data_IF_858865372915
#
_entry.id   IF_858865372915
#
_cell.length_a   1.000
_cell.length_b   1.000
_cell.length_c   1.000
_cell.angle_alpha   90.00
_cell.angle_beta   90.00
_cell.angle_gamma   90.00
#
_symmetry.space_group_name_H-M   'P 1'
#
loop_
_entity.id
_entity.type
_entity.pdbx_description
1 polymer ?
#
# COMPACT_ATOMS: atom_id res chain seq x y z
N UNK A 1 6.64 -5.81 21.72
CA UNK A 1 7.08 -4.69 20.71
C UNK A 1 7.40 -3.97 21.15
N UNK A 2 6.87 -2.98 22.27
CA UNK A 2 7.00 -1.31 22.40
C UNK A 2 8.43 -1.92 23.31
N UNK A 3 9.06 -2.55 23.58
CA UNK A 3 10.29 -2.84 24.46
C UNK A 3 11.61 -2.80 23.65
N UNK A 4 10.99 -3.66 22.24
CA UNK A 4 11.95 -3.55 21.40
C UNK A 4 12.42 -2.16 20.57
N UNK A 5 10.88 -0.90 20.08
CA UNK A 5 10.70 -0.14 19.73
C UNK A 5 11.69 1.24 20.96
N UNK A 6 11.49 1.10 22.51
CA UNK A 6 12.36 1.59 22.95
C UNK A 6 13.71 1.31 23.17
N UNK A 7 14.16 0.17 22.76
CA UNK A 7 15.51 -0.51 22.67
C UNK A 7 16.15 0.42 21.59
N UNK A 8 15.76 0.28 20.11
CA UNK A 8 16.02 0.85 18.96
C UNK A 8 16.17 2.49 18.94
N UNK A 9 14.87 2.84 19.81
CA UNK A 9 15.47 4.66 20.53
C UNK A 9 16.88 4.89 20.98
N UNK A 10 17.01 4.11 22.00
CA UNK A 10 18.06 4.08 22.95
C UNK A 10 19.25 3.98 22.04
N UNK A 11 19.31 3.43 21.49
CA UNK A 11 20.75 2.90 20.27
C UNK A 11 20.43 4.15 19.19
N UNK A 12 19.85 5.09 19.43
CA UNK A 12 19.45 6.09 18.80
C UNK A 12 19.18 6.04 17.08
N UNK A 13 18.57 5.20 16.68
CA UNK A 13 18.08 4.58 15.97
C UNK A 13 16.44 5.40 15.17
N UNK A 14 16.00 5.60 14.37
CA UNK A 14 15.03 6.08 13.93
C UNK A 14 14.05 4.13 13.37
N UNK A 15 12.60 4.70 13.56
CA UNK A 15 11.77 3.19 12.89
C UNK A 15 10.74 4.08 12.10
N UNK A 16 10.16 3.47 11.38
CA UNK A 16 8.95 3.19 10.39
C UNK A 16 7.85 2.74 10.42
N UNK A 17 6.97 2.80 10.92
CA UNK A 17 5.99 1.49 10.18
C UNK A 17 5.22 1.99 9.18
N UNK A 18 5.38 0.41 8.47
CA UNK A 18 4.52 0.20 7.12
C UNK A 18 3.96 -0.98 7.27
N UNK A 19 2.53 -0.64 6.54
CA UNK A 19 1.79 -1.61 6.17
C UNK A 19 1.47 -1.59 4.71
N UNK A 20 0.54 -2.91 4.37
CA UNK A 20 0.29 -3.23 3.27
C UNK A 20 -1.49 -2.97 3.18
N UNK A 21 -1.76 -3.12 4.26
CA UNK A 21 -3.41 -2.39 4.05
C UNK A 21 -3.35 -0.89 3.93
N UNK A 22 -4.25 -0.79 2.84
CA UNK A 22 -4.59 -0.03 2.25
C UNK A 22 -5.74 0.51 2.67
N UNK A 23 -6.71 -0.27 3.12
CA UNK A 23 -7.95 0.55 3.42
C UNK A 23 -8.13 1.51 4.54
N UNK A 24 -7.48 2.01 5.18
CA UNK A 24 -7.40 2.80 5.78
C UNK A 24 -6.42 3.97 5.68
N UNK A 25 -6.61 4.98 6.10
CA UNK A 25 -5.68 6.77 5.84
C UNK A 25 -4.83 6.08 7.28
N UNK A 26 -3.57 6.35 6.96
CA UNK A 26 -2.06 6.72 8.15
C UNK A 26 -2.85 7.44 9.35
N UNK A 27 -4.00 8.34 9.24
CA UNK A 27 -4.88 8.76 10.82
C UNK A 27 -5.09 7.91 11.58
N UNK A 28 -5.92 6.85 10.26
CA UNK A 28 -6.15 5.65 11.70
C UNK A 28 -5.12 4.97 12.38
N UNK A 29 -4.41 4.64 11.76
CA UNK A 29 -2.99 3.54 12.05
C UNK A 29 -2.45 4.43 13.48
N UNK A 30 -2.38 5.99 13.08
CA UNK A 30 -1.47 6.75 14.69
C UNK A 30 -2.80 7.01 15.60
N UNK A 31 -3.54 6.80 15.99
CA UNK A 31 -4.71 6.81 16.37
C UNK A 31 -5.12 5.63 16.95
N UNK A 32 -4.56 4.33 16.50
CA UNK A 32 -4.79 2.90 17.21
C UNK A 32 -3.33 2.59 17.64
N UNK A 33 -2.40 2.79 17.37
CA UNK A 33 -0.90 2.92 18.11
C UNK A 33 -1.09 3.93 19.02
N UNK A 34 -1.41 5.06 19.05
CA UNK A 34 -1.61 5.67 20.21
C UNK A 34 -2.43 5.35 21.76
N UNK A 35 -3.65 4.15 21.35
CA UNK A 35 -4.00 3.23 21.82
C UNK A 35 -3.27 2.26 22.20
N UNK A 36 -2.60 1.99 21.79
CA UNK A 36 -1.28 1.15 22.63
C UNK A 36 -0.49 1.51 23.18
N UNK A 37 -0.27 2.82 23.27
CA UNK A 37 0.78 3.42 24.52
C UNK A 37 2.24 3.52 22.86
N UNK A 38 1.93 3.59 21.96
CA UNK A 38 2.93 4.00 20.84
C UNK A 38 2.66 5.15 20.27
N UNK A 39 3.32 6.40 20.51
CA UNK A 39 3.05 7.62 20.10
C UNK A 39 3.91 8.01 18.36
N UNK A 40 3.35 8.04 17.55
CA UNK A 40 4.25 8.39 16.50
C UNK A 40 3.63 9.68 15.72
N UNK A 41 4.52 9.93 14.89
CA UNK A 41 4.37 11.14 13.93
C UNK A 41 3.38 10.48 12.52
N UNK A 42 3.21 11.62 11.39
CA UNK A 42 2.77 10.93 10.45
C UNK A 42 3.68 10.48 9.21
N UNK A 43 5.15 11.12 9.71
CA UNK A 43 6.83 10.86 9.20
C UNK A 43 6.54 9.37 8.96
N UNK A 44 6.05 8.47 10.60
CA UNK A 44 6.72 7.25 10.81
C UNK A 44 5.73 6.43 10.65
N UNK A 45 4.93 6.70 9.75
CA UNK A 45 3.47 5.54 9.07
C UNK A 45 4.03 5.35 7.68
N UNK A 46 3.99 4.39 6.92
CA UNK A 46 3.77 4.15 5.30
C UNK A 46 2.74 3.31 5.21
N UNK A 47 1.47 3.24 4.42
CA UNK A 47 0.96 2.84 4.09
C UNK A 47 1.70 2.12 2.20
N UNK A 48 0.57 0.79 1.73
CA UNK A 48 0.69 0.79 0.42
C UNK A 48 -0.12 1.91 -0.56
N UNK A 49 -1.22 2.27 0.20
CA UNK A 49 -1.59 3.82 -0.26
C UNK A 49 -0.83 4.63 -0.74
N UNK A 50 -0.04 4.90 -0.01
CA UNK A 50 0.79 6.10 -0.15
C UNK A 50 1.97 6.16 -0.85
N UNK A 51 2.57 4.46 -0.81
CA UNK A 51 3.69 4.20 -1.92
C UNK A 51 2.44 4.13 -3.21
N UNK A 52 1.46 3.97 -3.73
CA UNK A 52 0.58 4.02 -4.58
C UNK A 52 0.58 5.11 -5.62
N UNK A 53 0.12 6.44 -4.48
CA UNK A 53 0.22 7.63 -4.41
C UNK A 53 1.38 8.40 -5.16
N UNK A 54 2.63 8.35 -4.24
CA UNK A 54 4.15 8.37 -4.92
C UNK A 54 3.86 8.09 -6.20
N UNK A 55 4.02 6.75 -6.58
CA UNK A 55 3.82 5.92 -7.80
C UNK A 55 3.46 6.78 -8.73
N UNK A 56 2.36 7.05 -8.75
CA UNK A 56 1.05 8.23 -9.55
C UNK A 56 2.01 9.17 -9.67
N UNK A 57 2.62 9.76 -8.90
CA UNK A 57 2.86 11.25 -9.06
C UNK A 57 4.15 10.70 -10.10
N UNK A 58 4.59 9.82 -9.93
CA UNK A 58 6.06 10.22 -10.82
C UNK A 58 5.83 9.48 -12.01
N UNK A 59 5.13 8.51 -12.50
CA UNK A 59 5.09 7.59 -13.56
C UNK A 59 3.84 7.98 -14.12
N UNK A 60 2.87 8.96 -13.54
CA UNK A 60 2.06 8.84 -14.19
C UNK A 60 1.24 10.52 -13.76
N UNK A 61 1.73 11.21 -13.92
CA UNK A 61 1.76 12.79 -13.45
C UNK A 61 0.49 13.12 -14.23
N UNK A 62 -0.70 13.61 -13.27
CA UNK A 62 -1.89 14.51 -14.18
C UNK A 62 -2.99 13.50 -14.67
N UNK A 63 -2.79 12.09 -14.53
CA UNK A 63 -3.39 10.97 -15.07
C UNK A 63 -4.81 10.74 -14.24
N UNK A 64 -5.73 10.79 -15.04
CA UNK A 64 -7.48 10.33 -14.27
C UNK A 64 -7.44 8.96 -13.91
N UNK A 65 -7.71 8.65 -12.58
CA UNK A 65 -7.22 7.45 -11.92
C UNK A 65 -8.78 6.72 -11.49
N UNK A 66 -9.24 5.45 -11.98
CA UNK A 66 -10.31 4.90 -11.29
C UNK A 66 -9.76 4.00 -9.94
N UNK A 67 -10.18 4.59 -9.42
CA UNK A 67 -10.14 3.19 -7.75
C UNK A 67 -11.07 2.86 -7.01
N UNK A 68 -10.33 1.28 -7.11
CA UNK A 68 -11.39 0.20 -6.24
C UNK A 68 -10.45 0.44 -4.88
N UNK A 69 -11.48 1.38 -4.09
CA UNK A 69 -10.67 1.38 -2.54
C UNK A 69 -11.76 1.38 -1.64
N UNK A 70 -11.57 1.95 -0.71
CA UNK A 70 -12.71 2.39 0.43
C UNK A 70 -12.61 3.83 0.46
N UNK A 71 -13.74 4.57 1.28
CA UNK A 71 -13.66 5.83 1.37
C UNK A 71 -12.34 6.62 2.09
N UNK A 72 -11.99 5.85 2.87
CA UNK A 72 -10.94 6.64 3.63
C UNK A 72 -9.64 6.51 2.44
N UNK A 73 -9.13 5.86 1.62
CA UNK A 73 -8.37 5.74 0.70
C UNK A 73 -8.55 6.29 -0.59
N UNK A 74 -9.82 6.71 -0.81
CA UNK A 74 -10.75 7.74 -1.91
C UNK A 74 -9.85 8.92 -1.43
N UNK A 75 -10.25 9.11 -0.30
CA UNK A 75 -10.04 10.51 0.59
C UNK A 75 -8.48 10.68 0.17
N UNK A 76 -7.35 9.86 1.02
CA UNK A 76 -6.04 10.10 1.18
C UNK A 76 -5.52 10.14 -0.38
N UNK A 77 -6.29 9.75 -1.22
CA UNK A 77 -5.72 9.50 -2.72
C UNK A 77 -6.00 11.44 -3.10
N UNK A 78 -7.41 12.10 -2.94
CA UNK A 78 -7.86 13.21 -3.23
C UNK A 78 -7.27 14.69 -2.63
N UNK A 79 -6.34 14.38 -1.07
CA UNK A 79 -5.88 15.18 -0.48
C UNK A 79 -4.39 14.96 -0.63
N UNK A 80 -3.71 13.95 -1.69
CA UNK A 80 -2.56 14.00 -1.69
C UNK A 80 -2.40 14.69 -3.54
N UNK A 81 -3.57 15.19 -4.20
CA UNK A 81 -4.00 15.94 -5.58
C UNK A 81 -4.20 14.41 -6.92
N UNK A 82 -4.35 13.51 -6.24
CA UNK A 82 -4.50 12.15 -7.39
C UNK A 82 -5.99 12.65 -7.99
N UNK A 83 -6.10 12.42 -9.16
CA UNK A 83 -7.42 12.67 -9.97
C UNK A 83 -8.39 11.56 -9.96
N UNK A 84 -9.23 11.78 -9.35
CA UNK A 84 -10.16 10.31 -9.50
C UNK A 84 -11.45 11.08 -10.04
N UNK A 85 -11.57 9.76 -11.06
CA UNK A 85 -12.68 9.55 -11.88
C UNK A 85 -13.51 8.49 -12.14
N UNK A 86 -14.80 8.37 -12.44
CA UNK A 86 -15.65 7.36 -12.40
C UNK A 86 -15.48 6.82 -14.03
N UNK A 87 -14.87 8.03 -14.89
CA UNK A 87 -15.52 8.17 -16.18
C UNK A 87 -13.80 7.43 -17.15
N UNK A 88 -13.60 7.17 -18.12
CA UNK A 88 -12.43 6.85 -18.90
C UNK A 88 -11.54 7.11 -18.35
N UNK A 89 -10.74 6.34 -17.38
CA UNK A 89 -9.44 6.46 -16.83
C UNK A 89 -8.52 6.42 -17.38
N UNK A 90 -7.39 6.60 -17.05
CA UNK A 90 -6.09 6.23 -17.96
C UNK A 90 -5.28 5.30 -17.04
N UNK A 91 -5.69 5.14 -15.67
CA UNK A 91 -5.18 4.25 -14.65
C UNK A 91 -6.21 3.47 -13.82
N UNK A 92 -6.35 2.31 -13.91
CA UNK A 92 -7.07 1.61 -12.70
C UNK A 92 -6.64 1.20 -11.47
N UNK A 93 -6.31 1.42 -10.23
CA UNK A 93 -5.64 1.27 -9.64
C UNK A 93 -7.15 0.18 -8.32
N UNK A 94 -6.20 -0.77 -7.99
CA UNK A 94 -6.88 -2.07 -7.07
C UNK A 94 -6.23 -1.32 -5.44
N UNK A 95 -6.97 -0.88 -4.39
CA UNK A 95 -6.75 -1.25 -2.73
C UNK A 95 -7.68 -2.34 -2.29
N UNK A 96 -7.01 -2.21 -1.15
CA UNK A 96 -7.98 -3.65 -0.46
C UNK A 96 -8.94 -2.87 -0.26
N UNK A 97 -10.52 -3.01 -0.77
CA UNK A 97 -11.51 -2.53 -0.47
C UNK A 97 -12.64 -3.43 -0.15
N UNK A 98 -12.54 -3.09 1.46
CA UNK A 98 -14.06 -3.67 2.32
C UNK A 98 -15.37 -3.28 1.84
N UNK A 99 -15.58 -2.08 0.69
CA UNK A 99 -17.00 -1.99 1.05
C UNK A 99 -16.97 -2.03 -1.03
N UNK A 100 -16.55 -3.08 -1.88
CA UNK A 100 -16.32 -3.51 -2.87
C UNK A 100 -17.70 -3.97 -3.31
N UNK A 101 -18.59 -3.64 -4.18
CA UNK A 101 -19.35 -3.98 -5.09
C UNK A 101 -19.11 -4.46 -6.06
N UNK A 102 -20.43 -5.12 -6.98
CA UNK A 102 -20.08 -5.60 -8.36
C UNK A 102 -19.77 -4.25 -9.18
N UNK A 103 -20.56 -3.52 -9.22
CA UNK A 103 -20.20 -2.67 -10.22
C UNK A 103 -18.56 -1.97 -10.08
N UNK A 104 -17.96 -2.19 -9.07
CA UNK A 104 -16.52 -1.82 -8.64
C UNK A 104 -15.81 -2.43 -9.53
N UNK A 105 -16.06 -3.81 -9.78
CA UNK A 105 -15.41 -4.80 -10.66
C UNK A 105 -15.82 -4.76 -11.94
N UNK A 106 -16.95 -4.71 -12.44
CA UNK A 106 -17.35 -4.49 -13.58
C UNK A 106 -16.53 -3.44 -14.23
N UNK A 107 -16.61 -1.81 -13.76
CA UNK A 107 -16.14 -0.84 -13.94
C UNK A 107 -14.37 -1.18 -14.52
N UNK A 108 -13.67 -1.69 -13.54
CA UNK A 108 -12.32 -1.74 -13.28
C UNK A 108 -12.14 -3.21 -14.41
N UNK A 109 -12.82 -3.78 -14.51
CA UNK A 109 -12.92 -4.75 -15.60
C UNK A 109 -12.83 -4.05 -16.85
N UNK A 110 -13.64 -3.74 -17.30
CA UNK A 110 -14.32 -2.55 -18.68
C UNK A 110 -13.29 -1.65 -19.19
N UNK A 111 -12.55 -1.03 -18.07
CA UNK A 111 -11.82 -0.24 -18.46
C UNK A 111 -10.29 -0.61 -18.55
N UNK A 112 -9.59 -1.44 -17.76
CA UNK A 112 -8.39 -2.56 -18.30
C UNK A 112 -8.76 -3.09 -19.37
N UNK A 113 -9.95 -3.51 -19.99
CA UNK A 113 -10.39 -4.19 -21.62
C UNK A 113 -9.79 -3.17 -22.40
N UNK A 114 -10.42 -1.81 -22.14
CA UNK A 114 -10.10 -0.55 -22.84
C UNK A 114 -9.17 0.13 -23.13
N UNK A 115 -7.79 -0.97 -22.18
CA UNK A 115 -6.75 -0.30 -22.15
C UNK A 115 -6.24 1.07 -20.88
N UNK A 116 -6.69 0.86 -20.03
CA UNK A 116 -6.30 1.44 -18.83
C UNK A 116 -5.60 0.61 -18.24
N UNK A 117 -4.09 1.43 -17.39
CA UNK A 117 -3.14 0.29 -16.99
C UNK A 117 -3.44 0.30 -15.71
N UNK A 118 -3.36 -1.10 -15.68
CA UNK A 118 -3.91 -2.09 -14.03
C UNK A 118 -2.52 -2.17 -13.47
N UNK A 119 -2.81 -0.80 -12.00
CA UNK A 119 -1.68 -0.71 -11.20
C UNK A 119 -3.19 -1.68 -9.19
N UNK A 120 -1.63 -2.01 -8.76
CA UNK A 120 -2.41 -2.38 -6.99
C UNK A 120 -1.59 -2.51 -6.23
N UNK A 121 -2.40 -1.98 -5.00
CA UNK A 121 -1.11 -1.23 -3.99
C UNK A 121 -0.58 -2.47 -3.36
N UNK A 122 -0.76 -3.77 -3.04
CA UNK A 122 -0.28 -4.92 -2.48
C UNK A 122 -0.71 -6.24 -3.23
N UNK A 123 0.19 -6.93 -3.07
CA UNK A 123 -0.34 -8.57 -3.38
C UNK A 123 -1.06 -9.44 -2.32
N UNK A 124 -1.39 -9.42 -1.35
CA UNK A 124 -1.60 -9.62 0.17
C UNK A 124 -2.62 -10.38 -0.81
N UNK A 125 -3.25 -11.86 -0.52
CA UNK A 125 -4.76 -12.67 -0.88
C UNK A 125 -5.45 -12.73 0.09
N UNK A 126 -5.10 -12.36 1.78
CA UNK A 126 -5.70 -12.58 2.29
C UNK A 126 -5.38 -11.56 4.18
N UNK A 127 -6.58 -10.61 4.35
CA UNK A 127 -5.73 -10.11 5.34
C UNK A 127 -6.97 -10.79 6.86
N UNK A 128 -5.67 -11.10 7.87
CA UNK A 128 -5.82 -11.85 8.89
C UNK A 128 -6.64 -10.97 9.78
N UNK A 129 -8.12 -11.39 10.47
CA UNK A 129 -8.98 -10.98 11.10
C UNK A 129 -9.01 -11.40 12.45
N UNK A 130 -9.71 -11.23 13.45
CA UNK A 130 -10.02 -12.17 14.79
C UNK A 130 -10.73 -13.15 14.49
N UNK A 131 -11.46 -13.41 13.55
CA UNK A 131 -12.56 -14.62 13.43
C UNK A 131 -11.81 -14.89 12.37
N UNK A 132 -11.10 -15.43 11.71
CA UNK A 132 -10.24 -15.92 10.96
C UNK A 132 -9.23 -14.90 9.54
N UNK A 133 -9.73 -14.95 8.31
CA UNK A 133 -9.03 -14.96 6.94
C UNK A 133 -10.46 -13.55 5.81
N UNK A 134 -10.32 -12.83 5.60
CA UNK A 134 -10.65 -11.92 4.60
C UNK A 134 -10.52 -11.39 3.78
N UNK A 135 -10.75 -11.97 2.36
CA UNK A 135 -9.84 -11.42 1.14
C UNK A 135 -9.33 -10.14 1.37
N UNK A 136 -8.39 -10.23 0.24
CA UNK A 136 -7.46 -8.56 0.33
C UNK A 136 -7.29 -8.20 -1.26
N UNK A 137 -6.50 -6.95 -1.44
CA UNK A 137 -6.29 -6.66 -2.34
C UNK A 137 -6.24 -7.85 -3.76
N UNK A 138 -5.34 -8.81 -3.35
CA UNK A 138 -4.80 -9.54 -4.07
C UNK A 138 -5.72 -10.64 -4.68
N UNK A 139 -6.60 -10.85 -3.98
CA UNK A 139 -7.93 -11.85 -4.37
C UNK A 139 -9.09 -10.85 -5.12
N UNK A 140 -8.87 -9.51 -5.15
CA UNK A 140 -9.41 -8.47 -5.42
C UNK A 140 -8.99 -8.61 -7.22
N UNK A 141 -7.60 -8.51 -7.17
CA UNK A 141 -6.84 -8.63 -8.36
C UNK A 141 -6.90 -10.24 -9.42
N UNK A 142 -6.74 -10.95 -8.43
CA UNK A 142 -6.63 -12.13 -8.83
C UNK A 142 -8.97 -12.32 -9.85
N UNK A 143 -9.28 -12.28 -9.11
CA UNK A 143 -11.00 -12.00 -9.26
C UNK A 143 -10.93 -11.02 -11.24
N UNK A 144 -10.26 -10.15 -11.13
CA UNK A 144 -10.02 -8.76 -12.27
C UNK A 144 -8.94 -9.81 -13.31
N UNK A 145 -8.04 -10.22 -13.25
CA UNK A 145 -7.02 -10.50 -13.85
C UNK A 145 -7.33 -11.88 -14.89
N UNK A 146 -8.35 -12.84 -14.11
CA UNK A 146 -8.81 -13.94 -14.59
C UNK A 146 -10.44 -13.85 -15.19
N UNK A 147 -10.83 -12.42 -15.30
CA UNK A 147 -12.02 -12.06 -15.84
C UNK A 147 -11.43 -10.84 -17.06
N UNK A 148 -9.86 -10.42 -17.06
CA UNK A 148 -9.57 -9.51 -18.53
C UNK A 148 -8.40 -10.48 -18.84
N UNK A 149 -7.63 -11.13 -18.57
CA UNK A 149 -6.44 -11.88 -19.04
C UNK A 149 -5.33 -10.79 -18.70
N UNK A 150 -5.09 -9.89 -17.70
CA UNK A 150 -4.22 -8.66 -17.65
C UNK A 150 -4.11 -8.49 -16.38
N UNK A 151 -2.67 -8.53 -15.98
CA UNK A 151 -2.21 -8.61 -14.26
C UNK A 151 -1.48 -7.33 -13.90
N UNK A 152 -1.81 -6.81 -13.02
CA UNK A 152 -1.64 -6.04 -11.83
C UNK A 152 -0.02 -5.64 -11.95
N UNK A 153 0.69 -4.29 -12.03
CA UNK A 153 1.67 -4.00 -11.27
C UNK A 153 1.47 -3.48 -9.91
N UNK A 154 2.35 -4.03 -8.98
CA UNK A 154 2.25 -4.63 -7.41
C UNK A 154 3.42 -3.47 -7.13
N UNK A 155 2.95 -2.44 -6.47
CA UNK A 155 4.22 -1.27 -5.11
C UNK A 155 4.02 -1.70 -4.41
N UNK A 156 3.50 -2.21 -3.30
CA UNK A 156 3.64 -2.60 -1.78
C UNK A 156 4.73 -3.27 -1.15
N UNK A 157 5.14 -3.42 -0.44
CA UNK A 157 5.36 -5.05 -0.05
C UNK A 157 5.42 -6.49 -0.93
N UNK A 158 6.86 -7.00 -1.29
CA UNK A 158 7.95 -6.74 -1.09
C UNK A 158 8.61 -6.12 -2.34
N UNK A 159 8.06 -5.19 -2.99
CA UNK A 159 8.16 -5.06 -4.12
C UNK A 159 9.22 -3.12 -3.78
N UNK A 160 9.96 -3.16 -4.86
CA UNK A 160 11.07 -2.32 -4.75
C UNK A 160 10.59 -0.73 -4.33
N UNK A 161 9.36 -0.52 -4.97
CA UNK A 161 8.70 1.25 -4.44
C UNK A 161 8.45 1.74 -3.24
N UNK A 162 8.23 0.77 -2.63
CA UNK A 162 8.58 0.29 -0.89
C UNK A 162 9.60 0.77 -0.19
N UNK A 163 10.76 0.04 -1.09
CA UNK A 163 12.04 0.13 -0.65
C UNK A 163 12.51 1.99 -0.44
N UNK A 164 11.79 2.05 -1.96
CA UNK A 164 12.23 3.49 -2.75
C UNK A 164 11.56 4.32 -1.58
N UNK A 165 10.53 4.29 -1.35
CA UNK A 165 9.41 5.79 -0.58
C UNK A 165 10.51 5.88 0.92
N UNK A 166 10.78 4.42 1.32
CA UNK A 166 11.76 4.51 2.95
C UNK A 166 12.79 5.41 2.66
N UNK A 167 13.62 5.59 1.58
CA UNK A 167 14.78 5.82 1.31
C UNK A 167 14.51 7.37 1.70
N UNK A 168 13.67 7.64 0.49
CA UNK A 168 13.24 8.90 0.32
C UNK A 168 12.51 9.78 1.29
N UNK A 169 11.67 9.29 2.22
CA UNK A 169 11.12 9.34 3.78
C UNK A 169 12.08 9.93 4.44
N UNK A 170 13.24 8.86 4.96
CA UNK A 170 14.08 8.73 6.09
C UNK A 170 15.49 9.66 5.65
N UNK A 171 15.76 9.91 4.03
CA UNK A 171 17.38 10.11 3.76
C UNK A 171 18.45 8.95 3.85
N UNK A 172 17.63 7.98 4.03
CA UNK A 172 19.13 7.04 4.38
C UNK A 172 19.34 6.13 3.10
N UNK A 173 20.68 5.55 3.24
CA UNK A 173 21.31 4.88 2.58
C UNK A 173 20.76 3.30 2.55
N UNK A 174 20.53 2.31 1.72
CA UNK A 174 19.79 1.44 1.60
C UNK A 174 20.68 0.44 2.57
N UNK A 175 21.87 0.24 2.50
CA UNK A 175 22.38 -0.28 3.45
C UNK A 175 22.16 -0.26 5.26
N UNK A 176 21.99 0.94 5.27
CA UNK A 176 21.24 1.91 6.20
C UNK A 176 19.52 1.16 7.17
N UNK A 177 19.18 0.55 6.23
CA UNK A 177 17.54 0.22 6.23
C UNK A 177 17.53 -1.16 6.69
N UNK A 178 16.99 -1.31 7.82
CA UNK A 178 16.80 -3.58 7.83
C UNK A 178 14.59 -2.74 8.23
N UNK A 179 14.42 -3.75 7.59
CA UNK A 179 13.00 -4.56 7.64
C UNK A 179 12.60 -5.50 8.58
N UNK A 180 11.95 -5.67 9.55
CA UNK A 180 11.56 -6.44 10.28
C UNK A 180 10.59 -6.67 10.35
N UNK A 181 9.87 -8.09 10.02
CA UNK A 181 8.78 -8.25 10.30
C UNK A 181 8.15 -9.67 10.60
N UNK A 182 7.23 -10.26 10.26
CA UNK A 182 6.85 -11.56 10.69
C UNK A 182 6.41 -12.66 9.58
N UNK A 183 6.30 -11.96 8.38
CA UNK A 183 6.43 -12.19 6.88
C UNK A 183 7.46 -12.48 6.65
N UNK A 184 7.96 -13.76 5.89
CA UNK A 184 9.45 -13.92 5.63
C UNK A 184 9.25 -13.35 3.91
N UNK A 185 7.73 -13.57 3.24
CA UNK A 185 7.53 -13.66 1.98
C UNK A 185 7.07 -12.03 1.71
N UNK A 186 7.02 -11.27 2.65
CA UNK A 186 6.99 -9.93 2.09
C UNK A 186 7.73 -8.76 2.86
N UNK A 187 7.87 -9.55 4.59
CA UNK A 187 8.58 -8.01 5.35
C UNK A 187 10.28 -8.96 5.08
N UNK A 188 10.47 -9.73 5.43
CA UNK A 188 12.30 -9.63 5.24
C UNK A 188 12.68 -10.29 3.69
N UNK A 189 11.40 -10.64 2.62
CA UNK A 189 11.95 -10.30 1.16
C UNK A 189 12.08 -8.46 0.49
N UNK A 190 11.41 -7.86 1.41
CA UNK A 190 11.18 -6.35 1.08
C UNK A 190 12.60 -5.61 1.05
N UNK A 191 13.43 -6.00 2.21
CA UNK A 191 14.72 -5.65 2.53
C UNK A 191 15.61 -6.49 1.51
N UNK A 192 15.92 -8.04 1.72
CA UNK A 192 17.02 -8.99 0.76
C UNK A 192 16.59 -8.67 -0.66
N UNK A 193 15.38 -8.83 -0.97
CA UNK A 193 15.07 -8.09 -2.47
C UNK A 193 16.11 -6.90 -3.18
N UNK A 194 15.97 -6.38 -2.37
CA UNK A 194 15.66 -4.66 -2.95
C UNK A 194 17.12 -4.05 -2.46
N UNK A 195 18.24 -5.17 -1.92
CA UNK A 195 19.42 -4.44 -1.27
C UNK A 195 19.57 -3.50 -0.13
N UNK A 196 18.55 -3.71 0.41
CA UNK A 196 18.79 -3.57 2.37
C UNK A 196 18.90 -4.74 3.15
N UNK A 197 18.72 -4.59 4.57
CA UNK A 197 18.49 -6.20 5.31
C UNK A 197 16.68 -6.28 5.63
N UNK A 198 17.04 -7.44 5.76
CA UNK A 198 15.36 -7.79 6.21
C UNK A 198 15.64 -9.23 7.23
#
# INVERSE_FOLDING_TARGET
ALDFLDEVKKAGKRFVFFTNNSSKSPGTYIDKLEKMGCNIGREQIITSGDVMIQYLKEYYPGKEVYLVGTPDLEDNFRENGIRLTKEMPDVVVIGFDMTLTYEKLERACTYIRNGAVFLATHLDINCPTKDGFIPDCGAICAAISLSTGKEPKYVGKPFKETVDMVLELTGAKREEVSFVGDRIYTDVKTGVANGAHG
#
